data_IF_957015959330
#
_entry.id   IF_957015959330
#
_cell.length_a   1.000
_cell.length_b   1.000
_cell.length_c   1.000
_cell.angle_alpha   90.00
_cell.angle_beta   90.00
_cell.angle_gamma   90.00
#
_symmetry.space_group_name_H-M   'P 1'
#
loop_
_entity.id
_entity.type
_entity.pdbx_description
1 polymer ?
#
# COMPACT_ATOMS: atom_id res chain seq x y z
N UNK A 1 -16.17 -19.31 5.25
CA UNK A 1 -14.39 -19.24 5.70
C UNK A 1 -13.72 -19.07 5.00
N UNK A 2 -13.72 -17.35 4.50
CA UNK A 2 -12.74 -16.91 3.76
C UNK A 2 -10.97 -16.93 4.78
N UNK A 3 -10.20 -18.04 4.67
CA UNK A 3 -9.17 -18.55 5.46
C UNK A 3 -7.99 -17.36 5.36
N UNK A 4 -7.98 -16.09 6.36
CA UNK A 4 -7.26 -14.90 6.64
C UNK A 4 -5.70 -15.74 7.19
N UNK A 5 -5.12 -16.52 6.78
CA UNK A 5 -3.74 -16.88 6.95
C UNK A 5 -2.75 -15.65 7.45
N UNK A 6 -2.92 -15.62 8.95
CA UNK A 6 -2.33 -14.31 9.46
C UNK A 6 -1.33 -15.30 9.20
N UNK A 7 -0.07 -14.26 8.85
CA UNK A 7 1.69 -14.96 8.46
C UNK A 7 1.98 -14.99 10.29
N UNK A 8 1.31 -15.93 11.03
CA UNK A 8 1.82 -15.21 12.46
C UNK A 8 2.94 -16.01 12.66
N UNK A 9 4.15 -16.01 12.25
CA UNK A 9 5.15 -16.86 12.35
C UNK A 9 6.58 -15.89 12.53
N UNK A 10 6.76 -14.67 12.22
CA UNK A 10 7.20 -13.41 11.84
C UNK A 10 6.66 -12.41 13.00
N UNK A 11 7.58 -12.23 13.90
CA UNK A 11 7.91 -10.83 14.86
C UNK A 11 7.99 -9.65 14.63
N UNK A 12 7.01 -9.47 13.80
CA UNK A 12 6.54 -8.01 13.22
C UNK A 12 5.58 -7.50 13.40
N UNK A 13 5.31 -5.77 13.66
CA UNK A 13 4.10 -5.48 13.64
C UNK A 13 3.34 -5.04 11.92
N UNK A 14 2.45 -5.22 12.34
CA UNK A 14 1.55 -5.38 10.73
C UNK A 14 0.46 -4.33 11.03
N UNK A 15 0.67 -3.18 10.43
CA UNK A 15 -0.86 -1.88 9.95
C UNK A 15 -1.30 -2.81 9.13
N UNK A 16 -2.89 -2.50 9.20
CA UNK A 16 -3.52 -3.07 7.89
C UNK A 16 -4.50 -2.09 8.03
N UNK A 17 -5.48 -2.10 7.13
CA UNK A 17 -6.73 -1.23 7.06
C UNK A 17 -7.98 -2.37 6.56
N UNK A 18 -8.99 -2.01 7.59
CA UNK A 18 -10.45 -3.04 7.34
C UNK A 18 -11.07 -2.17 7.41
N UNK A 19 -12.39 -2.41 6.96
CA UNK A 19 -13.87 -1.77 6.76
C UNK A 19 -14.81 -2.21 7.60
N UNK A 20 -15.82 -2.29 7.87
CA UNK A 20 -17.15 -2.72 7.80
C UNK A 20 -18.26 -1.93 7.63
N UNK A 21 -18.97 -2.42 6.59
CA UNK A 21 -20.10 -1.95 6.12
C UNK A 21 -21.66 -1.93 7.10
N UNK A 22 -22.32 -1.26 6.89
CA UNK A 22 -23.78 -1.35 7.00
C UNK A 22 -24.82 -2.47 6.00
N UNK A 23 -26.16 -2.18 5.81
CA UNK A 23 -27.02 -3.07 5.13
C UNK A 23 -26.45 -3.18 3.66
N UNK A 24 -26.92 -2.03 3.16
CA UNK A 24 -26.76 -2.22 1.69
C UNK A 24 -25.95 -2.43 0.54
N UNK A 25 -24.63 -1.93 1.48
CA UNK A 25 -22.75 -2.58 0.88
C UNK A 25 -22.88 -3.70 1.02
N UNK A 26 -23.55 -4.16 2.25
CA UNK A 26 -23.35 -5.98 2.24
C UNK A 26 -24.57 -6.71 1.22
N UNK A 27 -25.04 -6.46 1.01
CA UNK A 27 -26.00 -7.03 -0.04
C UNK A 27 -25.56 -6.49 -1.28
N UNK A 28 -24.08 -5.68 -1.73
CA UNK A 28 -23.46 -5.88 -2.48
C UNK A 28 -22.34 -7.19 -2.48
N UNK A 29 -21.44 -7.06 -1.35
CA UNK A 29 -20.68 -7.83 -0.97
C UNK A 29 -21.00 -9.35 -1.11
N UNK A 30 -22.17 -9.85 -0.55
CA UNK A 30 -22.60 -10.93 -0.33
C UNK A 30 -22.84 -11.72 -2.08
N UNK A 31 -23.72 -11.17 -2.96
CA UNK A 31 -23.88 -11.58 -4.34
C UNK A 31 -22.51 -12.07 -4.75
N UNK A 32 -21.28 -11.27 -4.68
CA UNK A 32 -19.99 -11.63 -4.91
C UNK A 32 -19.55 -12.36 -4.45
N UNK A 33 -19.47 -13.01 -2.95
CA UNK A 33 -19.09 -14.17 -2.63
C UNK A 33 -20.19 -15.33 -3.00
N UNK A 34 -21.36 -15.28 -3.21
CA UNK A 34 -21.94 -16.25 -3.73
C UNK A 34 -21.88 -16.69 -5.18
N UNK A 35 -21.05 -15.37 -6.17
CA UNK A 35 -20.91 -15.75 -7.52
C UNK A 35 -19.65 -16.42 -7.37
N UNK A 36 -18.75 -16.06 -6.60
CA UNK A 36 -17.36 -16.64 -5.87
C UNK A 36 -17.45 -18.30 -5.60
N UNK A 37 -18.80 -18.54 -5.23
CA UNK A 37 -19.01 -20.20 -4.65
C UNK A 37 -19.52 -20.50 -5.62
N UNK A 38 -20.55 -19.78 -6.48
CA UNK A 38 -20.95 -20.28 -7.41
C UNK A 38 -20.22 -21.27 -8.66
N UNK A 39 -19.12 -20.26 -8.87
CA UNK A 39 -18.53 -20.19 -9.86
C UNK A 39 -17.20 -21.49 -9.51
N UNK A 40 -17.24 -21.37 -8.02
CA UNK A 40 -15.99 -22.72 -7.56
C UNK A 40 -16.77 -24.06 -7.60
N UNK A 41 -18.46 -23.78 -7.33
CA UNK A 41 -19.17 -24.84 -8.17
C UNK A 41 -19.32 -26.02 -8.73
N UNK A 42 -19.49 -24.58 -9.69
CA UNK A 42 -19.92 -24.94 -11.68
C UNK A 42 -18.30 -25.24 -12.25
N UNK A 43 -16.91 -25.06 -11.38
CA UNK A 43 -16.13 -25.22 -12.90
C UNK A 43 -15.72 -26.50 -13.24
N UNK A 44 -15.60 -26.30 -14.57
CA UNK A 44 -15.14 -27.12 -15.13
C UNK A 44 -13.37 -26.70 -15.39
N UNK A 45 -13.05 -28.16 -15.92
CA UNK A 45 -11.60 -27.18 -16.98
C UNK A 45 -11.57 -26.80 -17.95
N UNK A 46 -10.95 -25.88 -18.28
CA UNK A 46 -10.78 -25.13 -20.10
C UNK A 46 -10.35 -26.30 -20.79
N UNK A 47 -11.12 -26.45 -21.58
CA UNK A 47 -10.78 -27.45 -23.07
C UNK A 47 -9.73 -27.53 -23.69
N UNK A 48 -8.93 -28.64 -23.35
CA UNK A 48 -7.24 -29.16 -24.25
C UNK A 48 -7.49 -29.29 -25.14
N UNK A 49 -7.69 -28.97 -26.21
CA UNK A 49 -7.15 -29.58 -27.59
C UNK A 49 -6.09 -30.22 -27.40
N UNK A 50 -6.21 -31.60 -27.00
CA UNK A 50 -4.87 -32.53 -27.48
C UNK A 50 -5.48 -33.78 -27.35
N UNK A 51 -5.73 -34.78 -27.86
CA UNK A 51 -5.88 -36.71 -28.13
C UNK A 51 -5.06 -36.90 -27.00
N UNK A 52 -5.82 -36.86 -25.77
CA UNK A 52 -5.49 -38.23 -24.76
C UNK A 52 -6.53 -38.45 -23.41
N UNK A 53 -6.26 -39.37 -22.60
CA UNK A 53 -7.31 -39.63 -22.19
C UNK A 53 -7.80 -38.10 -20.98
N UNK A 54 -9.01 -37.79 -20.53
CA UNK A 54 -9.22 -36.83 -19.98
C UNK A 54 -8.79 -36.67 -18.38
N UNK A 55 -8.02 -35.41 -17.84
CA UNK A 55 -7.53 -35.41 -16.85
C UNK A 55 -8.39 -35.76 -15.80
N UNK A 56 -8.37 -37.17 -14.98
CA UNK A 56 -9.61 -36.65 -13.88
C UNK A 56 -9.02 -36.26 -12.66
N UNK A 57 -9.74 -35.14 -12.49
CA UNK A 57 -10.05 -33.79 -11.92
C UNK A 57 -11.35 -33.49 -11.59
N UNK A 58 -12.29 -33.82 -12.11
CA UNK A 58 -13.52 -33.68 -11.83
C UNK A 58 -13.29 -32.87 -10.31
N UNK A 59 -14.13 -31.32 -10.07
CA UNK A 59 -14.27 -30.82 -8.94
C UNK A 59 -15.87 -31.41 -8.50
N UNK A 60 -16.17 -33.10 -8.43
CA UNK A 60 -17.18 -33.39 -8.44
C UNK A 60 -17.80 -33.34 -6.91
N UNK A 61 -16.70 -33.19 -6.28
CA UNK A 61 -17.33 -33.15 -4.81
C UNK A 61 -18.19 -32.48 -4.54
N UNK A 62 -17.74 -30.54 -5.10
CA UNK A 62 -18.78 -29.48 -4.82
C UNK A 62 -19.98 -29.74 -5.48
N UNK A 63 -20.32 -30.63 -6.17
CA UNK A 63 -21.96 -30.72 -6.43
C UNK A 63 -23.04 -30.86 -5.98
N UNK A 64 -22.22 -31.93 -4.87
CA UNK A 64 -23.35 -32.73 -3.88
C UNK A 64 -24.22 -31.54 -3.25
N UNK A 65 -24.58 -31.83 -2.96
CA UNK A 65 -26.00 -31.26 -1.73
C UNK A 65 -25.53 -30.65 -0.23
N UNK A 66 -24.31 -31.54 -0.31
CA UNK A 66 -23.47 -30.70 0.80
C UNK A 66 -22.56 -30.01 0.86
N UNK A 67 -22.92 -29.43 -0.25
CA UNK A 67 -22.71 -27.77 -0.75
C UNK A 67 -23.65 -26.95 -1.47
N UNK A 68 -24.87 -26.94 -0.72
CA UNK A 68 -25.94 -25.88 -1.78
C UNK A 68 -25.72 -24.56 -2.25
N UNK A 69 -26.62 -24.64 -2.92
CA UNK A 69 -26.58 -23.02 -3.58
C UNK A 69 -26.84 -22.20 -2.62
N UNK A 70 -26.64 -20.86 -2.82
CA UNK A 70 -26.21 -19.61 -2.00
C UNK A 70 -26.93 -18.87 -2.92
N UNK A 71 -28.33 -18.36 -2.15
CA UNK A 71 -29.18 -17.08 -2.63
C UNK A 71 -28.91 -16.03 -1.75
N UNK A 72 -28.64 -14.57 -2.32
CA UNK A 72 -28.59 -13.74 -1.96
C UNK A 72 -30.13 -13.29 -1.05
N UNK A 73 -29.48 -12.80 -0.13
CA UNK A 73 -30.77 -12.22 0.44
C UNK A 73 -31.62 -10.92 -0.36
N UNK A 74 -33.28 -10.54 -0.49
CA UNK A 74 -33.54 -9.66 -1.28
C UNK A 74 -32.68 -8.15 -0.67
N UNK A 75 -32.33 -6.99 -1.51
CA UNK A 75 -32.26 -5.78 -0.85
C UNK A 75 -33.27 -5.16 -0.39
N UNK A 76 -34.46 -5.47 -0.58
CA UNK A 76 -35.80 -5.04 -0.13
C UNK A 76 -36.16 -5.69 1.38
N UNK A 77 -35.06 -6.67 1.65
CA UNK A 77 -35.59 -7.48 3.51
C UNK A 77 -34.54 -7.41 4.02
N UNK A 78 -33.02 -7.09 3.51
CA UNK A 78 -31.68 -6.91 3.90
C UNK A 78 -31.42 -6.04 5.24
N UNK A 79 -32.68 -4.62 5.68
CA UNK A 79 -32.88 -3.42 6.44
C UNK A 79 -32.34 -4.41 7.42
N UNK A 80 -33.10 -5.24 8.10
CA UNK A 80 -32.50 -5.59 9.16
C UNK A 80 -31.90 -6.27 9.51
N UNK A 81 -30.35 -5.81 10.09
CA UNK A 81 -29.39 -6.30 10.71
C UNK A 81 -29.83 -6.55 11.61
N UNK A 82 -29.26 -8.25 12.63
CA UNK A 82 -29.49 -8.85 14.20
C UNK A 82 -28.68 -8.03 14.93
N UNK A 83 -27.91 -7.03 14.89
CA UNK A 83 -26.63 -5.97 15.55
C UNK A 83 -26.09 -5.17 14.42
N UNK A 84 -25.66 -4.01 14.96
CA UNK A 84 -25.31 -2.95 14.60
C UNK A 84 -23.32 -2.98 15.37
N UNK A 85 -22.47 -2.34 14.54
CA UNK A 85 -21.14 -1.89 15.15
C UNK A 85 -21.02 -0.77 15.84
N UNK A 86 -20.67 -0.68 16.87
CA UNK A 86 -20.65 0.97 17.47
C UNK A 86 -19.58 1.57 16.59
N UNK A 87 -19.45 2.91 16.66
CA UNK A 87 -18.60 3.90 15.94
C UNK A 87 -18.70 4.10 14.51
N UNK A 88 -19.85 3.21 13.86
CA UNK A 88 -20.43 3.26 12.23
C UNK A 88 -20.64 5.30 11.97
N UNK A 89 -20.28 5.66 10.85
CA UNK A 89 -20.46 6.97 10.38
C UNK A 89 -21.23 7.01 9.27
N UNK A 90 -21.97 7.43 8.62
CA UNK A 90 -23.26 7.72 7.73
C UNK A 90 -22.24 7.52 6.09
N UNK A 91 -22.45 7.26 6.04
CA UNK A 91 -21.36 7.23 4.31
C UNK A 91 -22.40 7.20 2.81
N UNK A 92 -21.82 7.48 1.90
CA UNK A 92 -22.02 6.92 0.36
C UNK A 92 -21.23 5.78 0.28
N UNK A 93 -21.34 4.49 0.01
CA UNK A 93 -20.46 3.42 0.38
C UNK A 93 -20.59 2.55 -1.01
N UNK A 94 -19.93 2.32 -2.04
CA UNK A 94 -19.50 1.61 -3.28
C UNK A 94 -18.65 0.20 -3.22
N UNK A 95 -19.03 -0.60 -3.54
CA UNK A 95 -18.13 -1.68 -3.44
C UNK A 95 -17.60 -1.65 -5.11
N UNK A 96 -16.13 -2.44 -5.01
CA UNK A 96 -15.80 -2.59 -5.83
C UNK A 96 -14.95 -4.01 -6.03
N UNK A 97 -14.38 -4.07 -7.11
CA UNK A 97 -13.85 -5.79 -7.20
C UNK A 97 -12.65 -5.78 -8.23
N UNK A 98 -11.97 -6.53 -8.46
CA UNK A 98 -10.84 -6.92 -9.42
C UNK A 98 -11.37 -8.58 -9.60
N UNK A 99 -12.44 -9.09 -10.96
CA UNK A 99 -12.62 -10.06 -11.24
C UNK A 99 -12.32 -10.43 -12.44
N UNK A 100 -12.23 -12.02 -12.87
CA UNK A 100 -12.19 -12.73 -14.68
C UNK A 100 -12.80 -13.67 -14.74
N UNK A 101 -13.27 -14.23 -15.40
CA UNK A 101 -13.85 -14.94 -15.94
C UNK A 101 -13.07 -16.93 -15.08
N UNK A 102 -11.68 -16.22 -15.20
CA UNK A 102 -11.43 -17.88 -14.33
C UNK A 102 -11.64 -17.89 -12.52
N UNK A 103 -11.54 -16.69 -11.94
CA UNK A 103 -12.35 -16.57 -10.51
C UNK A 103 -13.60 -16.33 -10.00
N UNK A 104 -14.59 -15.56 -11.38
CA UNK A 104 -15.86 -15.09 -10.93
C UNK A 104 -16.92 -15.62 -12.29
N UNK A 105 -16.55 -16.14 -13.15
CA UNK A 105 -17.45 -15.65 -14.21
C UNK A 105 -17.42 -15.23 -15.07
N UNK A 106 -16.86 -13.58 -14.70
CA UNK A 106 -16.78 -12.46 -15.62
C UNK A 106 -15.79 -11.66 -15.48
N UNK A 107 -15.76 -10.45 -16.08
CA UNK A 107 -14.02 -9.55 -16.05
C UNK A 107 -14.91 -8.42 -15.55
N UNK A 108 -14.20 -7.75 -14.78
CA UNK A 108 -14.28 -6.79 -14.04
C UNK A 108 -12.82 -6.00 -13.22
N UNK A 109 -12.63 -4.66 -13.82
CA UNK A 109 -11.40 -3.78 -13.00
C UNK A 109 -12.33 -2.86 -12.26
N UNK A 110 -13.34 -2.40 -11.46
CA UNK A 110 -14.27 -1.34 -11.28
C UNK A 110 -12.79 -1.04 -10.10
N UNK A 111 -11.87 -1.88 -9.19
CA UNK A 111 -11.30 -1.07 -8.61
C UNK A 111 -10.31 -0.49 -8.96
N UNK A 112 -9.83 -0.54 -10.16
CA UNK A 112 -8.44 0.39 -10.92
C UNK A 112 -9.24 1.62 -11.16
N UNK A 113 -10.82 1.42 -11.62
CA UNK A 113 -11.28 2.66 -12.27
C UNK A 113 -11.59 3.78 -11.50
N UNK A 114 -11.87 3.20 -10.21
CA UNK A 114 -12.06 4.19 -8.97
C UNK A 114 -10.70 4.49 -8.63
N UNK A 115 -9.58 4.23 -8.40
CA UNK A 115 -8.13 4.77 -7.87
C UNK A 115 -8.28 5.81 -8.98
N UNK A 116 -8.26 6.00 -10.35
CA UNK A 116 -7.87 6.52 -11.52
C UNK A 116 -8.56 7.47 -11.46
N UNK A 117 -9.90 7.49 -10.97
CA UNK A 117 -10.79 8.75 -10.98
C UNK A 117 -10.86 9.25 -9.80
N UNK A 118 -10.54 9.05 -8.76
CA UNK A 118 -10.29 9.54 -7.32
C UNK A 118 -8.95 10.62 -7.48
N UNK A 119 -8.35 10.06 -7.77
CA UNK A 119 -6.86 10.86 -7.85
C UNK A 119 -7.12 11.82 -9.03
N UNK A 120 -7.75 11.76 -10.27
CA UNK A 120 -7.37 13.08 -11.27
C UNK A 120 -8.74 13.99 -10.85
N UNK A 121 -9.92 13.87 -9.70
CA UNK A 121 -10.65 14.72 -9.38
C UNK A 121 -10.40 15.36 -8.36
N UNK A 122 -8.60 14.51 -7.31
CA UNK A 122 -8.37 15.58 -6.41
C UNK A 122 -7.82 16.58 -6.18
N UNK A 123 -8.49 17.34 -5.44
CA UNK A 123 -8.24 19.08 -5.62
C UNK A 123 -6.96 19.66 -4.54
N UNK A 124 -6.85 18.44 -3.53
CA UNK A 124 -5.64 19.12 -2.61
C UNK A 124 -4.95 18.24 -2.03
N UNK A 125 -4.95 17.00 -1.73
CA UNK A 125 -3.92 15.56 -1.70
C UNK A 125 -4.55 14.23 -1.85
N UNK A 126 -3.56 13.56 -1.34
CA UNK A 126 -3.38 12.00 -1.66
C UNK A 126 -2.61 11.32 -0.31
N UNK A 127 -3.31 10.32 -0.01
CA UNK A 127 -2.34 10.12 1.18
C UNK A 127 -2.65 8.31 0.93
N UNK A 128 -1.91 7.61 0.62
CA UNK A 128 -1.58 6.26 0.39
C UNK A 128 -0.65 5.46 1.38
N UNK A 129 -1.68 4.58 1.88
CA UNK A 129 -0.42 3.90 2.62
C UNK A 129 -0.98 2.28 1.19
N UNK A 130 0.24 1.94 1.27
CA UNK A 130 -0.31 0.46 0.20
C UNK A 130 0.94 -0.89 0.40
N UNK A 131 1.01 -2.11 0.29
CA UNK A 131 1.85 -2.72 0.56
C UNK A 131 2.94 -3.16 -1.17
N UNK A 132 2.34 -2.44 -2.54
CA UNK A 132 3.34 -2.42 -3.16
C UNK A 132 2.87 -1.13 -3.80
N UNK A 133 3.73 -0.56 -4.81
CA UNK A 133 3.47 0.44 -5.47
C UNK A 133 4.44 0.44 -7.16
N UNK A 134 3.46 -0.53 -7.71
CA UNK A 134 4.14 -1.11 -8.65
C UNK A 134 3.13 -0.40 -10.07
N UNK A 135 3.76 0.91 -10.85
CA UNK A 135 2.48 1.66 -11.81
C UNK A 135 3.64 2.02 -13.11
N UNK A 136 3.04 3.14 -13.19
CA UNK A 136 3.66 4.03 -14.29
C UNK A 136 3.72 2.86 -15.67
N UNK A 137 2.76 2.93 -16.41
CA UNK A 137 2.76 1.87 -17.72
C UNK A 137 3.97 2.27 -18.77
N UNK A 138 4.39 1.43 -19.26
CA UNK A 138 5.17 1.53 -20.14
C UNK A 138 4.91 0.55 -21.47
N UNK A 139 3.42 0.01 -21.51
CA UNK A 139 2.81 -0.36 -22.35
C UNK A 139 2.74 -2.27 -22.53
N UNK A 140 4.15 -2.89 -21.81
CA UNK A 140 4.64 -4.15 -21.97
C UNK A 140 4.43 -4.85 -21.07
N UNK A 141 5.30 -4.11 -19.77
CA UNK A 141 6.12 -4.94 -18.42
C UNK A 141 4.94 -4.65 -17.05
N UNK A 142 4.56 -3.56 -17.43
CA UNK A 142 3.40 -2.78 -16.06
C UNK A 142 2.36 -2.07 -16.62
N UNK A 143 1.37 -2.30 -17.25
CA UNK A 143 -0.04 -1.60 -17.58
C UNK A 143 -0.71 -0.48 -16.62
N UNK A 144 -0.97 -0.57 -15.50
CA UNK A 144 -1.88 0.15 -14.38
C UNK A 144 -0.87 1.60 -14.65
N UNK A 145 -2.32 2.44 -14.44
CA UNK A 145 -1.88 3.59 -14.22
C UNK A 145 -2.13 4.48 -13.67
N UNK A 146 -2.11 4.02 -12.45
CA UNK A 146 -2.30 4.83 -11.16
C UNK A 146 -0.95 5.66 -11.18
N UNK A 147 0.20 5.30 -11.09
CA UNK A 147 1.19 6.43 -10.60
C UNK A 147 1.41 7.43 -12.26
N UNK A 148 0.88 6.98 -13.50
CA UNK A 148 0.54 7.92 -14.36
C UNK A 148 -0.07 8.94 -13.88
N UNK A 149 -1.38 8.93 -13.63
CA UNK A 149 -2.49 9.60 -13.04
C UNK A 149 -1.72 10.04 -11.58
N UNK A 150 -1.30 10.17 -11.21
CA UNK A 150 -0.53 10.88 -10.02
C UNK A 150 0.44 11.55 -10.19
N UNK A 151 1.22 11.18 -11.49
CA UNK A 151 2.06 12.43 -11.75
C UNK A 151 1.22 13.68 -13.01
N UNK A 152 0.29 13.05 -13.50
CA UNK A 152 -0.60 14.15 -14.31
C UNK A 152 -0.98 15.07 -13.70
N UNK A 153 -1.79 14.20 -12.13
CA UNK A 153 -2.18 15.28 -11.28
C UNK A 153 -1.19 16.27 -10.35
N UNK A 154 0.26 15.67 -10.05
CA UNK A 154 0.74 17.01 -9.36
C UNK A 154 1.41 17.80 -10.59
N UNK A 155 1.55 17.64 -11.63
CA UNK A 155 1.78 18.27 -13.10
C UNK A 155 0.58 19.45 -13.38
N UNK A 156 -0.19 19.06 -12.75
CA UNK A 156 -1.42 19.65 -13.18
C UNK A 156 -1.70 20.91 -12.04
N UNK A 157 -1.29 20.66 -11.08
CA UNK A 157 -1.66 21.44 -9.74
C UNK A 157 -0.41 22.26 -9.71
N UNK A 158 0.74 21.68 -10.46
CA UNK A 158 2.02 22.51 -10.51
C UNK A 158 2.02 23.76 -11.43
N UNK A 159 1.54 23.56 -12.82
CA UNK A 159 0.91 24.23 -13.85
C UNK A 159 0.21 25.28 -13.34
N UNK A 160 -0.73 25.40 -12.51
CA UNK A 160 -1.93 25.71 -11.54
C UNK A 160 -1.88 26.38 -10.87
N UNK A 161 -0.10 26.43 -9.75
CA UNK A 161 0.35 27.07 -8.68
C UNK A 161 -0.30 26.78 -7.69
N UNK A 162 -1.17 25.65 -7.82
CA UNK A 162 -2.07 24.99 -6.48
C UNK A 162 -0.83 24.16 -5.55
N UNK A 163 -1.34 24.74 -4.20
CA UNK A 163 -0.93 23.71 -3.03
C UNK A 163 -1.47 21.80 -3.24
N UNK A 164 -0.54 21.74 -3.42
CA UNK A 164 -1.04 19.93 -3.89
C UNK A 164 0.08 18.93 -2.87
N UNK A 165 -0.58 18.10 -2.08
CA UNK A 165 0.49 16.91 -1.69
C UNK A 165 0.29 15.38 -1.29
N UNK A 166 0.90 14.75 -2.28
CA UNK A 166 1.04 12.76 -1.74
C UNK A 166 1.95 13.18 -1.04
N UNK A 167 0.79 11.64 0.03
CA UNK A 167 1.96 11.43 0.84
C UNK A 167 1.73 9.58 -0.12
N UNK A 168 3.29 8.92 0.18
CA UNK A 168 3.19 7.89 0.31
C UNK A 168 3.70 7.07 0.89
N UNK A 169 3.26 5.94 2.07
CA UNK A 169 3.56 5.29 2.79
C UNK A 169 3.32 3.70 2.20
N UNK A 170 5.17 3.33 2.25
CA UNK A 170 5.67 2.16 2.11
C UNK A 170 5.75 0.95 2.72
N UNK A 171 5.86 -0.35 2.81
CA UNK A 171 6.77 -0.91 3.78
C UNK A 171 8.39 -1.20 2.97
N UNK A 172 9.28 -0.86 4.17
CA UNK A 172 10.29 -0.49 4.09
C UNK A 172 11.60 -1.42 3.21
N UNK A 173 11.29 -3.07 3.21
CA UNK A 173 11.27 -4.17 2.38
C UNK A 173 10.20 -4.72 2.16
N UNK A 174 9.81 -5.70 0.61
CA UNK A 174 9.27 -6.66 0.79
C UNK A 174 9.10 -7.50 1.89
N UNK A 175 7.74 -8.07 2.15
CA UNK A 175 7.87 -9.02 3.23
C UNK A 175 7.95 -10.52 2.36
N UNK A 176 9.03 -10.53 1.96
CA UNK A 176 9.19 -12.21 1.60
C UNK A 176 10.52 -12.95 2.42
N UNK A 177 10.53 -13.83 2.88
CA UNK A 177 11.46 -14.61 3.00
C UNK A 177 13.49 -14.05 2.44
N UNK A 178 14.42 -13.38 3.02
CA UNK A 178 15.14 -13.46 2.49
C UNK A 178 16.31 -13.03 3.05
N UNK A 179 17.28 -13.09 3.34
CA UNK A 179 18.47 -12.41 4.02
C UNK A 179 18.86 -11.05 3.71
N UNK A 180 18.41 -9.83 4.09
CA UNK A 180 18.62 -8.27 3.59
C UNK A 180 19.98 -8.46 3.73
N UNK A 181 20.97 -8.64 4.31
CA UNK A 181 22.44 -8.47 4.43
C UNK A 181 23.15 -8.84 3.19
N UNK A 182 22.84 -10.04 2.93
CA UNK A 182 23.29 -9.96 1.64
C UNK A 182 22.53 -9.55 0.01
N UNK A 183 21.59 -8.74 0.37
CA UNK A 183 21.04 -7.75 -0.43
C UNK A 183 20.07 -8.75 -0.79
N UNK A 184 18.95 -9.08 0.04
CA UNK A 184 17.75 -10.04 0.16
C UNK A 184 17.53 -11.00 -0.96
N UNK A 185 16.82 -11.65 -1.10
CA UNK A 185 16.39 -13.09 -2.24
C UNK A 185 16.10 -12.35 -3.22
N UNK A 186 16.12 -13.17 -4.59
CA UNK A 186 15.83 -12.65 -5.76
C UNK A 186 14.00 -12.30 -5.69
N UNK A 187 13.40 -12.57 -4.65
CA UNK A 187 11.48 -12.33 -4.74
C UNK A 187 12.10 -10.70 -4.13
N UNK A 188 12.56 -10.33 -2.88
CA UNK A 188 12.58 -9.08 -2.89
C UNK A 188 13.47 -8.26 -4.02
N UNK A 189 14.85 -8.44 -4.11
CA UNK A 189 15.22 -7.85 -5.48
C UNK A 189 14.26 -7.39 -6.47
N UNK A 190 13.44 -8.42 -6.69
CA UNK A 190 12.45 -8.25 -8.25
C UNK A 190 11.38 -7.78 -7.91
N UNK A 191 10.77 -6.98 -6.91
CA UNK A 191 10.01 -6.16 -6.29
C UNK A 191 10.58 -4.92 -5.86
N UNK A 192 11.30 -4.67 -5.55
CA UNK A 192 12.67 -3.88 -4.78
C UNK A 192 12.61 -2.88 -6.36
N UNK A 193 13.10 -3.77 -7.50
CA UNK A 193 13.39 -3.47 -9.02
C UNK A 193 12.20 -2.50 -9.56
N UNK A 194 11.28 -3.05 -9.64
CA UNK A 194 9.63 -2.60 -10.11
C UNK A 194 9.24 -1.23 -9.45
N UNK A 195 9.20 -1.66 -7.98
CA UNK A 195 9.24 -0.42 -7.01
C UNK A 195 10.06 0.60 -7.22
N UNK A 196 11.39 0.57 -7.20
CA UNK A 196 12.24 1.96 -7.69
C UNK A 196 11.99 2.40 -9.20
N UNK A 197 11.37 1.20 -10.15
CA UNK A 197 11.05 1.59 -11.81
C UNK A 197 9.83 2.43 -11.60
N UNK A 198 9.02 2.51 -10.73
CA UNK A 198 8.06 3.09 -10.61
C UNK A 198 8.14 4.56 -9.84
N UNK A 199 8.90 4.25 -8.66
CA UNK A 199 9.37 5.58 -7.75
C UNK A 199 10.31 6.64 -8.44
N UNK A 200 11.91 6.39 -8.92
CA UNK A 200 12.46 7.10 -9.33
C UNK A 200 13.85 6.76 -10.31
N UNK A 201 13.49 5.61 -10.73
CA UNK A 201 14.54 4.77 -11.96
C UNK A 201 13.77 4.94 -13.18
N UNK A 202 14.80 5.31 -13.97
CA UNK A 202 13.73 4.74 -15.08
C UNK A 202 12.84 6.23 -15.82
N UNK A 203 12.75 6.35 -17.03
CA UNK A 203 12.35 7.38 -18.10
C UNK A 203 10.46 7.43 -17.67
N UNK A 204 10.21 6.13 -17.06
CA UNK A 204 8.55 6.11 -16.78
C UNK A 204 8.69 6.59 -14.63
N UNK A 205 9.38 6.76 -14.61
CA UNK A 205 9.61 7.28 -12.99
C UNK A 205 8.55 8.05 -12.39
N UNK A 206 7.96 8.57 -11.94
CA UNK A 206 7.42 9.47 -11.19
C UNK A 206 8.35 10.55 -10.98
N UNK A 207 8.94 10.40 -10.31
CA UNK A 207 10.58 11.53 -9.80
C UNK A 207 10.99 11.89 -10.94
N UNK A 208 11.34 10.96 -12.37
CA UNK A 208 12.05 11.48 -13.39
C UNK A 208 11.38 12.34 -14.23
N UNK A 209 10.39 12.06 -14.46
CA UNK A 209 8.94 12.60 -14.83
C UNK A 209 8.74 14.15 -14.42
N UNK A 210 8.36 14.46 -13.06
CA UNK A 210 8.24 15.39 -12.03
C UNK A 210 9.59 16.67 -12.52
N UNK A 211 11.15 15.97 -11.86
CA UNK A 211 12.05 16.27 -12.03
C UNK A 211 12.25 17.07 -13.71
N UNK A 212 12.23 16.23 -14.54
CA UNK A 212 11.84 16.78 -16.28
C UNK A 212 11.15 18.38 -15.93
N UNK A 213 9.92 18.03 -15.47
CA UNK A 213 9.16 19.35 -15.62
C UNK A 213 9.66 20.44 -14.33
N UNK A 214 9.60 20.32 -13.51
CA UNK A 214 9.87 21.27 -12.41
C UNK A 214 11.15 21.05 -11.38
N UNK A 215 12.11 20.34 -11.97
CA UNK A 215 13.43 20.85 -11.32
C UNK A 215 13.48 19.77 -9.74
N UNK A 216 13.49 20.38 -8.37
CA UNK A 216 13.78 20.16 -8.01
C UNK A 216 12.51 20.45 -6.67
N UNK A 217 11.74 20.89 -7.24
CA UNK A 217 10.61 21.41 -6.85
C UNK A 217 9.60 20.47 -6.61
N UNK A 218 9.48 19.07 -6.75
CA UNK A 218 9.15 17.96 -6.76
C UNK A 218 8.60 17.52 -5.02
N UNK A 219 10.17 17.80 -4.54
CA UNK A 219 9.46 18.04 -3.23
C UNK A 219 8.47 18.49 -2.26
N UNK A 220 8.20 19.84 -3.30
CA UNK A 220 7.17 20.43 -2.43
C UNK A 220 5.58 19.26 -2.55
N UNK A 221 6.09 18.75 -3.77
CA UNK A 221 4.24 18.16 -4.39
C UNK A 221 4.33 16.67 -3.53
N UNK A 222 5.53 15.67 -3.14
CA UNK A 222 5.59 14.42 -3.16
C UNK A 222 6.26 14.16 -1.54
N UNK A 223 6.02 13.16 -0.69
CA UNK A 223 6.86 12.60 -0.17
C UNK A 223 6.34 11.07 -0.11
N UNK A 224 7.61 10.40 0.13
CA UNK A 224 7.72 8.68 -0.02
C UNK A 224 8.36 8.52 1.26
N UNK A 225 7.82 8.00 1.77
CA UNK A 225 8.14 7.39 3.54
C UNK A 225 7.74 5.80 3.83
N UNK A 226 8.33 5.32 4.59
CA UNK A 226 8.04 3.72 5.49
C UNK A 226 7.93 4.02 7.07
N UNK A 227 7.67 3.11 7.75
CA UNK A 227 7.84 3.03 9.03
C UNK A 227 8.79 1.89 9.67
N UNK A 228 8.76 2.37 11.12
CA UNK A 228 10.23 1.99 11.23
C UNK A 228 10.02 2.22 13.33
N UNK A 229 10.44 0.70 13.92
CA UNK A 229 10.15 1.06 15.56
C UNK A 229 11.06 0.68 15.92
N UNK A 230 11.87 0.87 17.61
CA UNK A 230 12.07 0.16 18.00
C UNK A 230 11.99 -0.76 19.33
N UNK A 231 12.55 -1.29 19.53
CA UNK A 231 12.35 -1.48 21.26
C UNK A 231 13.41 -2.50 22.25
N UNK A 232 13.56 -2.98 23.31
CA UNK A 232 14.08 -3.33 24.19
C UNK A 232 14.39 -5.04 23.97
N UNK A 233 15.64 -6.08 23.78
CA UNK A 233 15.56 -7.57 23.21
C UNK A 233 16.86 -7.62 23.96
N UNK A 234 17.08 -8.55 25.27
CA UNK A 234 17.85 -8.64 26.30
C UNK A 234 18.09 -7.11 26.81
N UNK A 235 19.83 -6.77 26.47
CA UNK A 235 20.26 -5.67 27.38
C UNK A 235 20.03 -4.58 26.23
N UNK A 236 20.22 -5.07 24.82
CA UNK A 236 20.77 -4.35 23.90
C UNK A 236 19.43 -3.43 22.75
N UNK A 237 18.76 -2.60 22.63
CA UNK A 237 18.15 -1.44 21.63
C UNK A 237 18.31 -2.83 20.35
N UNK A 238 17.07 -3.38 20.27
CA UNK A 238 16.55 -3.07 18.73
C UNK A 238 15.83 -2.43 17.74
N UNK A 239 15.60 -2.68 16.55
CA UNK A 239 15.15 -2.10 15.73
C UNK A 239 14.49 -3.01 14.32
N UNK A 240 13.21 -3.08 13.96
CA UNK A 240 12.63 -3.28 12.91
C UNK A 240 11.80 -2.69 12.47
N UNK A 241 11.19 -2.62 11.13
CA UNK A 241 10.34 -2.03 10.06
C UNK A 241 8.92 -2.43 10.42
N UNK A 242 8.11 -1.34 10.48
CA UNK A 242 6.65 -1.84 10.20
C UNK A 242 6.11 -2.02 9.17
N UNK A 243 5.72 -3.20 9.24
CA UNK A 243 5.11 -4.20 8.03
C UNK A 243 3.85 -3.04 7.25
N UNK A 244 3.81 -2.36 6.51
CA UNK A 244 2.61 -1.56 5.81
C UNK A 244 1.83 -2.81 5.00
N UNK A 245 1.05 -3.25 5.30
CA UNK A 245 -0.01 -3.99 4.63
C UNK A 245 -0.90 -3.53 4.55
N UNK A 246 -1.45 -2.46 4.77
CA UNK A 246 -2.83 -1.90 4.33
C UNK A 246 -2.63 -1.65 3.07
N UNK A 247 -3.74 -1.27 2.56
CA UNK A 247 -4.29 -0.94 0.91
C UNK A 247 -5.52 -0.05 0.92
N UNK A 248 -4.86 1.32 0.95
CA UNK A 248 -5.52 2.11 1.16
C UNK A 248 -5.21 4.02 0.15
N UNK A 249 -6.57 4.47 0.07
CA UNK A 249 -6.11 5.90 -0.85
C UNK A 249 -7.09 6.70 -0.09
N UNK A 250 -6.41 7.94 0.67
CA UNK A 250 -8.03 9.04 1.01
C UNK A 250 -7.42 10.04 -0.05
N UNK A 251 -8.33 11.02 -0.49
CA UNK A 251 -8.27 12.57 -0.93
C UNK A 251 -9.18 13.37 -0.49
N UNK A 252 -8.52 14.48 -0.23
CA UNK A 252 -8.94 15.62 0.28
C UNK A 252 -10.32 15.63 1.44
N UNK A 253 -9.62 14.61 2.41
CA UNK A 253 -10.13 14.31 3.50
C UNK A 253 -12.23 14.01 3.42
N UNK A 254 -12.47 13.18 2.31
CA UNK A 254 -14.13 13.17 1.44
C UNK A 254 -13.88 12.13 1.03
N UNK A 255 -13.38 11.18 0.89
CA UNK A 255 -12.99 10.12 -0.29
C UNK A 255 -12.08 8.81 0.07
N UNK A 256 -12.39 7.92 0.42
CA UNK A 256 -11.18 7.10 0.90
C UNK A 256 -11.90 5.68 0.15
N UNK A 257 -10.60 5.15 -0.58
CA UNK A 257 -10.75 3.49 -0.80
C UNK A 257 -10.10 2.81 0.44
N UNK A 258 -10.73 1.72 0.37
CA UNK A 258 -9.99 0.72 1.28
C UNK A 258 -10.43 -0.74 0.84
N UNK A 259 -9.34 -1.74 0.50
CA UNK A 259 -9.71 -3.39 -0.07
C UNK A 259 -8.14 -3.95 0.28
N UNK A 260 -8.70 -4.97 -0.64
CA UNK A 260 -7.33 -5.92 -0.85
C UNK A 260 -6.10 -5.80 -1.89
N UNK A 261 -7.02 -4.92 -2.51
CA UNK A 261 -5.88 -5.18 -4.22
C UNK A 261 -4.84 -3.66 -3.47
N UNK A 262 -3.94 -4.49 -4.03
CA UNK A 262 -2.30 -3.61 -3.88
C UNK A 262 -2.61 -3.12 -5.35
N UNK A 263 -1.62 -1.61 -5.17
CA UNK A 263 -0.79 -1.05 -6.20
C UNK A 263 -0.06 -1.49 -7.20
N UNK A 264 -0.77 -2.60 -8.03
CA UNK A 264 0.43 -3.24 -8.76
C UNK A 264 -1.05 -3.84 -9.84
N UNK A 265 -0.41 -4.26 -11.38
CA UNK A 265 -0.84 -5.38 -11.90
C UNK A 265 -2.07 -6.35 -11.75
N UNK A 266 -1.24 -7.06 -10.99
CA UNK A 266 -1.69 -8.52 -10.30
C UNK A 266 -3.34 -7.95 -9.58
N UNK A 267 -3.11 -7.28 -9.02
CA UNK A 267 -4.53 -6.88 -8.34
C UNK A 267 -5.25 -6.06 -9.05
N UNK A 268 -4.99 -4.74 -10.11
CA UNK A 268 -5.62 -4.17 -10.99
C UNK A 268 -6.21 -4.59 -12.11
N UNK A 269 -5.35 -5.08 -12.56
CA UNK A 269 -6.11 -5.40 -13.54
C UNK A 269 -7.63 -6.43 -14.06
N UNK A 270 -8.06 -6.45 -13.29
CA UNK A 270 -8.90 -7.76 -13.32
C UNK A 270 -8.65 -9.30 -13.71
N UNK A 271 -8.05 -9.05 -14.67
CA UNK A 271 -7.83 -10.60 -15.81
C UNK A 271 -6.75 -11.75 -14.41
N UNK A 272 -6.15 -10.89 -13.36
CA UNK A 272 -5.12 -11.53 -12.45
C UNK A 272 -5.79 -11.84 -11.02
N UNK A 273 -5.21 -11.24 -10.15
CA UNK A 273 -5.96 -11.75 -8.81
C UNK A 273 -6.99 -11.16 -8.60
N UNK A 274 -8.16 -12.29 -7.74
CA UNK A 274 -9.73 -11.62 -7.33
C UNK A 274 -9.72 -10.77 -6.30
N UNK A 275 -9.95 -9.56 -5.59
CA UNK A 275 -9.66 -8.53 -5.66
C UNK A 275 -11.03 -7.46 -5.07
N UNK A 276 -11.31 -7.25 -3.62
CA UNK A 276 -12.15 -6.64 -3.26
C UNK A 276 -11.90 -4.77 -2.57
N UNK A 277 -12.69 -4.10 -2.83
CA UNK A 277 -12.46 -2.76 -2.37
C UNK A 277 -14.20 -1.92 -2.23
N UNK A 278 -13.38 -0.91 -1.07
CA UNK A 278 -15.17 0.19 -1.25
C UNK A 278 -14.62 1.14 -1.11
N UNK A 279 -15.37 1.84 -1.97
CA UNK A 279 -15.37 3.42 -2.30
C UNK A 279 -16.07 4.10 -1.55
N UNK A 280 -15.31 4.73 -0.21
CA UNK A 280 -16.16 5.45 0.69
C UNK A 280 -16.34 6.91 0.53
N UNK A 281 -17.58 7.63 0.48
CA UNK A 281 -17.39 9.23 -0.22
C UNK A 281 -18.39 9.69 1.22
N UNK A 282 -17.63 10.39 1.86
CA UNK A 282 -18.52 11.48 3.01
C UNK A 282 -19.51 12.59 2.78
N UNK A 283 -20.85 11.32 3.40
CA UNK A 283 -22.08 12.82 3.61
C UNK A 283 -22.51 13.62 4.82
N UNK A 284 -21.65 13.57 5.42
CA UNK A 284 -21.58 14.41 7.04
C UNK A 284 -20.33 15.30 6.82
N UNK A 285 -19.89 16.22 6.40
CA UNK A 285 -19.01 17.14 7.44
C UNK A 285 -18.70 17.62 8.69
N UNK A 286 -17.47 17.96 8.67
CA UNK A 286 -17.24 18.80 9.89
C UNK A 286 -16.07 20.00 9.48
N UNK A 287 -16.01 21.01 10.46
CA UNK A 287 -14.98 22.30 10.09
C UNK A 287 -13.72 21.92 10.31
N UNK A 288 -12.58 21.91 9.79
CA UNK A 288 -11.37 21.27 9.29
C UNK A 288 -10.88 22.71 8.76
N UNK A 289 -9.10 22.40 8.20
CA UNK A 289 -8.48 23.69 7.85
C UNK A 289 -7.83 22.34 6.44
N UNK A 290 -7.60 23.45 5.19
CA UNK A 290 -7.36 23.09 3.45
C UNK A 290 -6.13 24.33 3.42
N UNK A 291 -4.92 24.31 3.36
CA UNK A 291 -3.94 24.98 3.23
C UNK A 291 -4.24 26.54 3.58
N UNK A 292 -4.69 26.58 4.99
CA UNK A 292 -4.88 27.83 6.14
C UNK A 292 -6.29 28.44 6.10
N UNK A 293 -7.04 27.73 4.60
CA UNK A 293 -8.19 27.91 4.87
C UNK A 293 -9.05 26.90 5.00
N UNK A 294 -10.77 27.92 5.85
CA UNK A 294 -11.74 26.88 6.33
C UNK A 294 -12.33 25.74 5.46
N UNK A 295 -11.92 24.54 5.90
CA UNK A 295 -12.88 23.37 4.93
C UNK A 295 -13.54 22.73 5.53
N UNK A 296 -14.51 22.24 4.95
CA UNK A 296 -15.41 21.26 5.23
C UNK A 296 -15.28 19.99 4.55
N UNK A 297 -14.22 19.20 5.64
CA UNK A 297 -13.74 17.80 5.58
C UNK A 297 -15.34 17.00 5.86
N UNK A 298 -14.96 16.30 5.28
CA UNK A 298 -16.25 14.43 5.84
C UNK A 298 -15.58 13.64 7.09
N UNK A 299 -16.61 13.40 7.93
CA UNK A 299 -15.86 13.16 9.12
C UNK A 299 -15.41 11.55 9.25
N UNK A 300 -16.00 10.65 8.27
CA UNK A 300 -14.78 9.04 8.38
C UNK A 300 -13.85 9.49 7.06
N UNK A 301 -13.35 10.35 6.14
CA UNK A 301 -11.99 10.10 5.92
C UNK A 301 -11.31 11.20 6.67
N UNK A 302 -11.84 12.22 7.32
CA UNK A 302 -10.63 13.27 8.05
C UNK A 302 -10.71 12.45 9.34
N UNK A 303 -11.31 11.38 10.12
CA UNK A 303 -11.18 10.73 11.37
C UNK A 303 -9.93 9.90 11.13
N UNK A 304 -10.35 9.13 10.24
CA UNK A 304 -9.31 7.96 9.37
C UNK A 304 -8.32 8.82 8.98
N UNK A 305 -7.74 9.66 8.79
CA UNK A 305 -6.24 10.46 8.09
C UNK A 305 -6.01 10.72 9.71
N UNK A 306 -6.73 11.64 10.23
CA UNK A 306 -5.64 12.16 11.31
C UNK A 306 -5.40 10.73 12.56
N UNK A 307 -6.28 9.75 12.13
CA UNK A 307 -5.79 8.29 13.03
C UNK A 307 -4.29 8.26 12.28
N UNK A 308 -4.11 8.01 11.53
CA UNK A 308 -3.07 7.52 10.83
C UNK A 308 -2.26 8.57 10.91
N UNK A 309 -2.44 10.33 10.90
CA UNK A 309 -1.15 11.11 11.45
C UNK A 309 -0.90 10.86 12.36
N UNK A 310 -1.48 10.47 13.67
CA UNK A 310 -1.74 10.25 14.79
C UNK A 310 -0.06 9.49 15.27
N UNK A 311 -0.42 8.23 14.84
CA UNK A 311 -0.13 7.14 14.81
C UNK A 311 1.30 7.46 14.30
N UNK A 312 1.55 7.70 13.20
CA UNK A 312 2.78 7.69 12.41
C UNK A 312 3.82 8.34 12.99
N UNK A 313 3.08 9.61 13.64
CA UNK A 313 3.64 10.69 13.90
C UNK A 313 4.36 11.06 15.25
N UNK A 314 3.45 10.08 16.10
CA UNK A 314 3.28 9.67 17.74
C UNK A 314 2.74 10.73 18.51
N UNK A 315 1.69 11.68 17.66
CA UNK A 315 1.05 12.44 18.08
C UNK A 315 0.71 12.28 19.81
N UNK A 316 0.06 11.26 20.09
CA UNK A 316 -0.01 10.89 21.76
C UNK A 316 1.12 11.91 22.80
N UNK A 317 2.27 11.87 22.23
CA UNK A 317 3.27 12.15 22.78
C UNK A 317 3.67 13.82 22.60
N UNK A 318 2.91 14.41 21.88
CA UNK A 318 2.75 15.53 21.18
C UNK A 318 1.63 16.29 20.89
N UNK A 319 1.29 16.94 22.15
CA UNK A 319 -0.38 17.25 21.96
C UNK A 319 -0.30 18.98 21.39
N UNK A 320 0.81 19.60 21.17
CA UNK A 320 0.92 20.88 20.54
C UNK A 320 0.50 20.43 18.50
N UNK A 321 1.02 19.48 18.58
CA UNK A 321 1.29 18.46 17.00
C UNK A 321 -0.49 18.84 16.34
N UNK A 322 -0.60 19.82 15.44
CA UNK A 322 -1.82 20.44 14.90
C UNK A 322 -2.25 19.29 13.27
N UNK A 323 -2.46 18.53 13.60
CA UNK A 323 -3.04 17.75 12.33
C UNK A 323 -4.34 18.06 11.86
N UNK A 324 -5.37 19.28 11.63
CA UNK A 324 -6.26 19.45 11.28
C UNK A 324 -6.02 19.78 9.53
N UNK A 325 -5.24 20.70 9.62
CA UNK A 325 -4.37 20.93 7.73
C UNK A 325 -3.35 20.03 7.51
N UNK A 326 -3.81 19.19 6.27
CA UNK A 326 -2.45 18.43 6.18
C UNK A 326 -2.02 18.71 4.55
N UNK A 327 -2.13 19.91 4.18
CA UNK A 327 -1.57 20.59 3.17
C UNK A 327 -0.74 21.64 3.46
N UNK A 328 -0.92 22.41 4.41
CA UNK A 328 0.18 23.44 4.69
C UNK A 328 1.20 23.71 4.72
N UNK A 329 2.64 24.88 4.27
CA UNK A 329 3.57 24.59 3.97
C UNK A 329 4.19 24.06 5.83
N UNK A 330 3.58 24.07 6.81
CA UNK A 330 4.41 23.97 7.83
C UNK A 330 4.42 22.65 8.30
N UNK A 331 3.22 22.01 8.11
CA UNK A 331 2.92 20.68 7.91
C UNK A 331 3.74 19.96 6.70
N UNK A 332 3.69 20.06 6.48
CA UNK A 332 4.07 19.35 4.87
C UNK A 332 5.64 19.44 5.73
N UNK A 333 6.05 20.47 5.80
CA UNK A 333 7.98 20.33 6.10
C UNK A 333 8.13 19.72 7.67
N UNK A 334 7.18 19.76 8.45
CA UNK A 334 7.38 19.23 9.87
C UNK A 334 7.14 17.59 9.50
N UNK A 335 6.34 17.01 8.63
CA UNK A 335 6.23 15.55 8.22
C UNK A 335 7.49 15.14 7.54
N UNK A 336 8.16 16.07 6.57
CA UNK A 336 9.89 15.58 5.93
C UNK A 336 10.88 15.78 7.24
N UNK A 337 10.56 17.00 8.16
CA UNK A 337 12.10 16.61 9.30
C UNK A 337 11.71 15.77 9.98
N UNK A 338 10.68 15.16 10.63
CA UNK A 338 10.31 13.93 11.36
C UNK A 338 11.10 12.54 10.74
N UNK A 339 10.43 12.63 9.28
CA UNK A 339 10.91 11.31 8.55
C UNK A 339 12.32 11.32 8.37
N UNK A 340 13.21 13.00 7.95
CA UNK A 340 14.59 12.56 7.69
C UNK A 340 15.24 12.60 9.30
N UNK A 341 15.14 12.72 10.60
CA UNK A 341 15.45 13.05 11.50
C UNK A 341 15.40 11.33 11.92
N UNK A 342 14.36 10.70 11.76
CA UNK A 342 14.11 9.31 12.01
C UNK A 342 15.10 8.80 11.72
N UNK A 343 14.73 8.71 10.29
CA UNK A 343 15.93 7.56 9.41
C UNK A 343 17.42 7.77 9.77
N UNK A 344 17.76 9.38 9.64
CA UNK A 344 19.31 9.38 10.49
C UNK A 344 19.33 8.86 11.37
N UNK A 345 18.79 9.13 12.58
CA UNK A 345 18.78 8.60 13.78
C UNK A 345 19.10 6.68 13.65
N UNK A 346 18.28 6.41 13.15
CA UNK A 346 17.96 4.69 12.82
C UNK A 346 19.30 4.38 11.90
N UNK A 347 19.69 5.14 10.73
CA UNK A 347 20.59 4.86 10.16
C UNK A 347 22.15 4.87 11.10
N UNK A 348 22.29 5.83 11.88
CA UNK A 348 23.09 6.13 13.06
C UNK A 348 23.05 4.85 14.07
N UNK A 349 22.03 4.84 14.92
CA UNK A 349 21.93 3.90 15.49
C UNK A 349 22.26 1.95 15.32
N UNK A 350 21.42 1.60 14.39
CA UNK A 350 21.02 0.27 13.91
C UNK A 350 21.50 0.15 12.85
N UNK A 351 22.47 1.00 11.75
CA UNK A 351 22.77 0.88 10.50
C UNK A 351 21.84 -0.01 9.66
N UNK A 352 20.53 0.23 10.07
CA UNK A 352 19.44 -0.55 9.67
C UNK A 352 19.30 -0.64 7.83
N UNK A 353 18.70 -1.75 7.44
CA UNK A 353 18.51 -1.26 5.63
C UNK A 353 16.63 -1.73 5.63
N UNK A 354 16.90 -0.88 4.57
CA UNK A 354 17.32 -0.28 3.45
C UNK A 354 17.87 0.71 3.95
N UNK A 355 18.89 1.35 3.32
CA UNK A 355 19.50 2.64 3.59
C UNK A 355 20.32 3.17 2.00
N UNK A 356 20.11 4.91 2.16
CA UNK A 356 20.54 5.60 0.77
C UNK A 356 22.19 5.58 0.83
N UNK A 357 22.83 5.32 1.87
CA UNK A 357 24.43 5.13 2.27
C UNK A 357 25.09 3.53 1.45
N UNK A 358 24.00 2.87 1.21
CA UNK A 358 24.13 1.66 0.33
C UNK A 358 23.45 1.43 -1.16
N UNK A 359 24.68 2.11 -1.79
CA UNK A 359 24.05 2.14 -3.69
C UNK A 359 24.53 0.84 -4.17
N UNK A 360 25.83 -0.05 -3.80
CA UNK A 360 26.29 -1.20 -4.16
C UNK A 360 26.20 -2.72 -3.45
N UNK A 361 25.78 -3.79 -3.82
CA UNK A 361 26.20 -5.09 -3.26
C UNK A 361 27.37 -4.86 -2.54
N UNK A 362 28.35 -4.36 -3.49
CA UNK A 362 29.78 -4.42 -2.99
C UNK A 362 29.85 -3.44 -1.49
N UNK A 363 29.23 -2.22 -1.88
CA UNK A 363 29.35 -1.26 -0.11
C UNK A 363 28.62 -1.74 0.20
N UNK A 364 26.90 -2.85 0.65
CA UNK A 364 26.49 -3.97 1.37
C UNK A 364 27.01 -4.71 2.41
N UNK A 365 28.21 -5.30 1.69
CA UNK A 365 29.06 -6.38 2.24
C UNK A 365 30.04 -5.78 3.02
N UNK A 366 30.77 -4.49 2.96
CA UNK A 366 31.15 -3.82 3.78
C UNK A 366 30.92 -3.32 4.96
N UNK A 367 29.61 -2.92 4.34
CA UNK A 367 28.78 -2.11 5.67
C UNK A 367 27.71 -2.95 6.73
N UNK A 368 27.77 -4.18 6.40
CA UNK A 368 27.31 -5.10 7.08
C UNK A 368 28.13 -5.41 8.24
N UNK A 369 29.70 -5.68 8.25
CA UNK A 369 30.73 -5.64 9.02
C UNK A 369 30.86 -5.23 10.08
N UNK A 370 30.63 -3.89 10.34
CA UNK A 370 30.48 -2.70 11.10
C UNK A 370 29.32 -3.43 12.29
N UNK A 371 29.51 -3.25 13.42
CA UNK A 371 29.23 -3.50 14.72
C UNK A 371 27.93 -1.96 14.43
N UNK A 372 27.00 -1.91 14.68
CA UNK A 372 26.05 -0.83 15.18
C UNK A 372 26.38 -0.17 16.48
N UNK A 373 26.15 0.85 16.62
CA UNK A 373 25.98 1.37 18.03
C UNK A 373 25.05 0.72 18.98
N UNK A 374 23.86 0.48 18.41
CA UNK A 374 23.24 -0.39 19.88
C UNK A 374 23.77 -1.89 20.45
N UNK A 375 24.84 -2.11 19.74
CA UNK A 375 25.61 -3.40 20.00
C UNK A 375 26.75 -2.89 20.98
N UNK A 376 27.62 -1.91 20.31
CA UNK A 376 29.14 -0.98 20.93
C UNK A 376 28.54 0.06 22.17
N UNK A 377 27.49 0.32 22.04
CA UNK A 377 27.24 1.04 23.73
C UNK A 377 25.61 1.02 23.62
N UNK A 378 25.00 -0.09 24.17
CA UNK A 378 23.30 0.20 24.47
C UNK A 378 23.11 1.79 25.20
N UNK A 379 24.12 2.02 26.15
CA UNK A 379 23.60 3.46 26.82
C UNK A 379 23.48 4.33 26.14
N UNK A 380 24.73 4.63 25.23
CA UNK A 380 24.62 5.64 24.32
C UNK A 380 23.21 5.85 23.14
N UNK A 381 23.20 3.99 22.58
CA UNK A 381 22.07 4.47 21.66
C UNK A 381 20.81 4.69 22.11
N UNK A 382 20.40 4.23 23.65
CA UNK A 382 19.36 4.71 24.02
C UNK A 382 19.20 6.48 24.58
N UNK A 383 19.98 6.81 24.86
CA UNK A 383 20.11 8.50 24.96
C UNK A 383 19.95 9.16 23.51
N UNK A 384 20.09 8.34 22.33
CA UNK A 384 19.87 8.93 20.84
C UNK A 384 18.74 8.82 20.38
N UNK A 385 18.08 7.21 21.23
CA UNK A 385 16.29 6.90 20.72
C UNK A 385 15.54 7.65 21.26
N UNK A 386 15.87 8.84 22.33
CA UNK A 386 14.73 9.50 22.76
C UNK A 386 14.41 10.77 22.05
N UNK A 387 14.95 10.80 20.73
CA UNK A 387 15.33 11.98 19.84
C UNK A 387 13.93 11.68 18.56
N UNK A 388 14.06 10.22 18.71
CA UNK A 388 12.74 9.42 17.73
C UNK A 388 11.40 9.90 18.10
N UNK A 389 10.76 10.36 16.80
CA UNK A 389 9.88 10.75 17.21
C UNK A 389 8.88 10.06 15.90
N UNK A 390 7.77 9.18 16.95
CA UNK A 390 6.85 8.27 16.17
C UNK A 390 7.50 7.19 15.05
N UNK A 391 7.24 7.06 14.11
CA UNK A 391 7.51 6.22 13.30
C UNK A 391 7.37 6.09 12.17
N UNK A 392 7.34 7.34 11.40
CA UNK A 392 7.33 8.15 10.09
C UNK A 392 9.12 8.22 9.97
N UNK A 393 9.58 7.35 8.76
CA UNK A 393 10.92 7.65 8.35
C UNK A 393 10.95 7.71 7.05
N UNK A 394 11.69 7.99 6.01
CA UNK A 394 11.73 8.86 4.48
C UNK A 394 12.59 7.32 3.91
N UNK A 395 11.88 6.83 2.47
CA UNK A 395 11.86 5.70 2.39
C UNK A 395 13.31 5.97 1.38
N UNK A 396 14.52 5.19 1.11
CA UNK A 396 15.58 5.00 0.67
C UNK A 396 15.60 5.16 -0.78
N UNK A 397 15.14 5.91 -1.82
CA UNK A 397 15.27 6.04 -2.96
C UNK A 397 16.62 5.30 -3.87
N UNK A 398 17.85 5.59 -3.13
CA UNK A 398 19.53 5.41 -3.46
C UNK A 398 19.60 3.77 -2.92
N UNK A 399 19.14 2.80 -2.09
CA UNK A 399 19.26 1.53 -1.97
C UNK A 399 19.72 0.89 -3.36
N UNK A 400 20.82 0.13 -3.07
CA UNK A 400 21.43 -0.30 -4.31
C UNK A 400 20.78 0.04 -5.75
N UNK A 401 20.87 1.38 -5.91
CA UNK A 401 20.88 2.16 -7.10
C UNK A 401 21.74 1.65 -8.28
N UNK A 402 22.80 1.25 -8.32
CA UNK A 402 24.08 0.19 -8.77
C UNK A 402 23.78 -0.74 -9.42
N UNK A 403 23.05 -1.46 -8.72
CA UNK A 403 22.80 -2.63 -9.21
C UNK A 403 21.16 -3.33 -10.21
N UNK A 404 21.36 -4.41 -11.26
CA UNK A 404 20.00 -4.51 -11.44
C UNK A 404 19.32 -5.68 -10.83
N UNK A 405 18.45 -5.06 -10.32
CA UNK A 405 17.80 -5.88 -8.77
C UNK A 405 17.22 -7.07 -10.03
N UNK A 406 16.54 -7.21 -11.35
CA UNK A 406 15.82 -8.43 -11.88
C UNK A 406 16.79 -9.10 -11.76
N UNK A 407 15.87 -10.15 -11.25
CA UNK A 407 16.87 -11.96 -11.57
C UNK A 407 17.43 -12.52 -12.52
N UNK A 408 18.67 -12.51 -12.62
CA UNK A 408 19.76 -13.03 -13.72
C UNK A 408 18.40 -14.26 -14.35
N UNK A 409 18.75 -14.44 -15.52
CA UNK A 409 18.00 -15.21 -17.00
C UNK A 409 17.87 -16.73 -16.30
N UNK A 410 19.44 -17.25 -15.98
CA UNK A 410 19.74 -18.32 -15.53
C UNK A 410 19.55 -18.70 -13.90
N UNK A 411 18.72 -18.14 -13.35
CA UNK A 411 18.09 -17.90 -12.27
C UNK A 411 16.52 -18.90 -12.13
N UNK A 412 16.58 -19.83 -10.99
CA UNK A 412 14.67 -20.20 -11.12
C UNK A 412 13.70 -18.81 -11.32
N UNK A 413 13.69 -18.22 -10.46
CA UNK A 413 13.54 -16.54 -10.80
C UNK A 413 13.25 -15.51 -11.78
N UNK A 414 14.31 -15.88 -12.84
CA UNK A 414 14.51 -15.27 -13.77
C UNK A 414 13.83 -15.66 -15.14
N UNK A 415 14.06 -17.03 -14.98
CA UNK A 415 12.96 -17.62 -15.96
C UNK A 415 11.28 -18.00 -15.30
N UNK A 416 10.55 -17.08 -14.52
CA UNK A 416 9.31 -16.86 -14.07
C UNK A 416 9.00 -15.58 -15.00
N UNK A 417 7.77 -15.63 -15.62
CA UNK A 417 7.31 -14.46 -16.22
C UNK A 417 7.44 -13.36 -15.35
N UNK A 418 7.65 -12.34 -16.10
CA UNK A 418 7.78 -10.73 -14.78
C UNK A 418 6.77 -10.45 -14.33
N UNK A 419 4.94 -11.14 -15.16
CA UNK A 419 3.77 -10.70 -14.45
C UNK A 419 3.75 -10.95 -13.48
N UNK A 420 4.28 -12.25 -12.63
CA UNK A 420 3.95 -12.47 -11.51
C UNK A 420 4.73 -11.64 -10.49
N UNK A 421 5.60 -10.96 -10.51
CA UNK A 421 6.13 -9.34 -9.58
C UNK A 421 5.53 -8.61 -10.04
N UNK A 422 4.98 -8.11 -11.09
CA UNK A 422 4.03 -6.64 -11.19
C UNK A 422 2.74 -6.60 -10.90
#
# INVERSE_FOLDING_TARGET
>A
MLGWLSMAHLPGTWPDTSSSAGTSPRCSLLPASARGWEATRGSLPPPTDSTGPPPQTTKAKYKTPMYPYLLPKSTSTADQLPFTLPGGQCTTVQVLRSVDRWSAGTSENSILNAYLHTIRESQHFLYIENQFFISCSDGRTVLNKVGDEIVDRILKAHKQGQCFRVYVLLPLLPGFEGDISTGGGNSIQAILHFTYRTLCRGEHSILHRLKAAMGTAWRDYMSICGLRTHGELGEHPVSELIYIHSKMLIADDRTVIIGSANINDRSLLGKRDSELAVLIEDTEMEPSLMDGMEYQAGRFALSLRKHCFSVVLGADARPDLDLRDPVCDDFFQLWHDIAESNANIYEQIFRCLPSNAIRSLRALREYVTVEPLAMVSPPLARSELTQVQGHLVHFPLKFLEDESLLPPLGSKEGMIPLEVWT
#
